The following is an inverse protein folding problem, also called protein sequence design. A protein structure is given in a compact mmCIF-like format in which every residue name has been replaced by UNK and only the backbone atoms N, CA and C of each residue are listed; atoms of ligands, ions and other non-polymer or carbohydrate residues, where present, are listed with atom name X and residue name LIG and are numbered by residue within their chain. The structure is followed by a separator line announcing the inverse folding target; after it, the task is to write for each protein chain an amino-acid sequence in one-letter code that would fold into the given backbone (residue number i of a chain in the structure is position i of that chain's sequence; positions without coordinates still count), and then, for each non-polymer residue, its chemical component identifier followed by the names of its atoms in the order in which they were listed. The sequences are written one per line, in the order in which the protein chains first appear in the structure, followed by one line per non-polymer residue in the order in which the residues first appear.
data_IF_352122307772
#
_entry.id   IF_352122307772
#
_cell.length_a   1.000
_cell.length_b   1.000
_cell.length_c   1.000
_cell.angle_alpha   90.00
_cell.angle_beta   90.00
_cell.angle_gamma   90.00
#
_symmetry.space_group_name_H-M   'P 1'
#
loop_
_entity.id
_entity.type
_entity.pdbx_description
1 polymer ?
#
# COMPACT_ATOMS: atom_id res chain seq x y z
N UNK A 1 -4.56 -8.08 -16.47
CA UNK A 1 -2.81 -8.41 -16.21
C UNK A 1 -2.72 -8.33 -14.80
N UNK A 2 -1.97 -8.80 -14.97
CA UNK A 2 -1.16 -9.16 -12.48
C UNK A 2 -0.06 -8.91 -13.09
N UNK A 3 0.71 -7.16 -12.64
CA UNK A 3 1.85 -6.85 -11.94
C UNK A 3 2.19 -7.25 -10.91
N UNK A 4 3.26 -8.07 -10.31
CA UNK A 4 4.17 -8.52 -9.20
C UNK A 4 5.23 -8.75 -9.63
N UNK A 5 6.30 -9.00 -8.24
CA UNK A 5 7.49 -9.39 -8.00
C UNK A 5 7.87 -10.69 -7.90
N UNK A 6 8.80 -11.26 -8.70
CA UNK A 6 9.31 -12.81 -8.86
C UNK A 6 8.40 -13.98 -8.03
N UNK A 7 8.57 -13.84 -7.01
CA UNK A 7 8.05 -15.02 -6.12
C UNK A 7 6.52 -14.87 -6.14
N UNK A 8 5.35 -13.84 -6.26
CA UNK A 8 4.22 -13.87 -6.35
C UNK A 8 3.50 -13.86 -7.92
N UNK A 9 4.61 -13.69 -8.66
CA UNK A 9 4.23 -14.14 -10.28
C UNK A 9 4.34 -15.50 -10.22
N UNK A 10 5.06 -16.57 -9.69
CA UNK A 10 5.62 -17.33 -9.28
C UNK A 10 4.69 -18.34 -9.04
N UNK A 11 4.10 -17.94 -7.61
CA UNK A 11 3.13 -18.30 -6.74
C UNK A 11 2.10 -18.50 -7.48
N UNK A 12 1.14 -17.32 -7.97
CA UNK A 12 0.13 -16.96 -9.08
C UNK A 12 -0.02 -18.04 -9.92
N UNK A 13 1.22 -18.73 -10.78
CA UNK A 13 1.19 -19.42 -11.56
C UNK A 13 0.47 -20.67 -11.57
N UNK A 14 1.88 -20.93 -9.87
CA UNK A 14 1.54 -21.95 -9.46
C UNK A 14 0.31 -22.91 -9.25
N UNK A 15 0.08 -22.06 -8.50
CA UNK A 15 -1.92 -22.37 -8.17
C UNK A 15 -2.60 -22.40 -9.05
N UNK A 16 -3.10 -21.18 -9.92
CA UNK A 16 -3.48 -21.06 -11.01
C UNK A 16 -3.10 -22.90 -12.40
N UNK A 17 -2.08 -23.07 -12.30
CA UNK A 17 -2.23 -24.57 -13.02
C UNK A 17 -2.67 -25.39 -11.97
N UNK A 18 -2.70 -25.51 -10.73
CA UNK A 18 -3.02 -26.86 -9.47
C UNK A 18 -4.50 -26.61 -9.92
N UNK A 19 -5.38 -25.79 -9.66
CA UNK A 19 -6.37 -24.97 -9.18
C UNK A 19 -7.43 -25.26 -10.29
N UNK A 20 -7.06 -24.28 -11.14
CA UNK A 20 -7.99 -24.34 -12.61
C UNK A 20 -8.30 -25.65 -13.28
N UNK A 21 -9.21 -25.82 -14.26
CA UNK A 21 -9.04 -27.26 -15.38
C UNK A 21 -8.76 -26.15 -16.58
N UNK A 22 -8.20 -27.62 -16.92
CA UNK A 22 -7.36 -27.77 -18.58
C UNK A 22 -8.34 -26.49 -19.80
N UNK A 23 -9.28 -25.84 -19.48
CA UNK A 23 -9.95 -25.15 -20.46
C UNK A 23 -9.75 -23.66 -19.54
N UNK A 24 -9.67 -23.94 -18.77
CA UNK A 24 -9.07 -22.35 -17.95
C UNK A 24 -7.09 -21.89 -18.13
N UNK A 25 -6.79 -23.19 -17.81
CA UNK A 25 -5.27 -22.61 -18.11
C UNK A 25 -4.90 -22.41 -19.08
N UNK A 26 -4.95 -22.64 -20.05
CA UNK A 26 -4.66 -22.36 -21.68
C UNK A 26 -5.33 -20.37 -21.77
N UNK A 27 -5.90 -19.90 -21.10
CA UNK A 27 -6.18 -18.59 -20.93
C UNK A 27 -4.88 -18.07 -20.43
N UNK A 28 -3.74 -18.32 -19.73
CA UNK A 28 -2.67 -17.63 -18.44
C UNK A 28 -1.89 -17.98 -20.14
N UNK A 29 -1.71 -16.16 -20.07
CA UNK A 29 -0.62 -15.56 -21.69
C UNK A 29 -1.61 -15.25 -22.49
N UNK A 30 -2.97 -15.63 -22.62
CA UNK A 30 -3.70 -15.07 -23.64
C UNK A 30 -5.03 -13.72 -22.99
N UNK A 31 -5.26 -14.31 -22.28
CA UNK A 31 -6.46 -13.56 -21.13
C UNK A 31 -6.02 -13.06 -20.12
N UNK A 32 -5.36 -14.00 -19.08
CA UNK A 32 -4.40 -13.33 -17.69
C UNK A 32 -3.14 -13.94 -18.11
N UNK A 33 -2.71 -12.32 -18.35
CA UNK A 33 -0.89 -11.65 -17.80
C UNK A 33 -0.55 -11.43 -16.85
N UNK A 34 0.60 -12.98 -16.43
CA UNK A 34 0.74 -12.59 -15.27
C UNK A 34 2.53 -12.13 -15.93
N UNK A 35 2.95 -10.68 -15.00
CA UNK A 35 3.60 -9.96 -15.94
C UNK A 35 4.46 -9.66 -14.82
N UNK A 36 6.12 -9.88 -14.42
CA UNK A 36 6.80 -9.76 -13.63
C UNK A 36 7.53 -8.21 -13.72
N UNK A 37 7.75 -7.74 -12.60
CA UNK A 37 8.32 -6.59 -12.52
C UNK A 37 9.76 -6.50 -11.14
N UNK A 38 10.33 -5.85 -11.84
CA UNK A 38 11.72 -5.85 -10.66
C UNK A 38 11.61 -4.32 -9.97
N UNK A 39 12.01 -4.25 -9.05
CA UNK A 39 12.35 -3.01 -8.11
C UNK A 39 12.94 -1.78 -9.49
N UNK A 40 12.25 -0.83 -9.33
CA UNK A 40 12.57 0.20 -9.68
C UNK A 40 11.79 0.25 -11.65
N UNK A 41 11.03 -0.86 -12.18
CA UNK A 41 10.71 -0.52 -13.00
C UNK A 41 9.37 0.12 -13.21
N UNK A 42 9.53 0.42 -14.50
CA UNK A 42 8.12 1.34 -15.01
C UNK A 42 7.47 0.82 -16.03
N UNK A 43 5.80 0.58 -16.18
CA UNK A 43 5.13 0.21 -16.69
C UNK A 43 3.89 1.35 -16.89
N UNK A 44 3.16 1.81 -18.29
CA UNK A 44 2.06 2.44 -18.32
C UNK A 44 1.13 1.61 -18.26
N UNK A 45 -0.02 2.22 -17.26
CA UNK A 45 -1.15 1.39 -17.19
C UNK A 45 -2.27 2.22 -17.21
N UNK A 46 -2.99 2.11 -17.87
CA UNK A 46 -4.37 2.89 -18.21
C UNK A 46 -4.14 4.48 -18.20
N UNK A 47 -2.47 5.05 -19.34
CA UNK A 47 -2.01 5.50 -19.87
C UNK A 47 -1.34 6.45 -18.43
N UNK A 48 -1.22 5.88 -17.39
CA UNK A 48 -0.38 6.30 -16.13
C UNK A 48 0.84 5.60 -16.01
N UNK A 49 2.14 6.26 -15.87
CA UNK A 49 3.31 5.60 -15.23
C UNK A 49 3.21 5.37 -14.09
N UNK A 50 3.05 3.62 -14.00
CA UNK A 50 2.99 3.47 -12.80
C UNK A 50 4.95 2.69 -12.25
N UNK A 51 5.69 2.48 -11.63
CA UNK A 51 7.24 2.42 -11.12
C UNK A 51 6.91 1.61 -9.55
N UNK A 52 7.58 1.21 -9.91
CA UNK A 52 7.26 -0.60 -9.09
C UNK A 52 8.62 -0.81 -7.79
N UNK A 53 8.36 -0.88 -7.04
CA UNK A 53 9.64 -0.92 -5.61
C UNK A 53 9.74 -1.84 -4.80
N UNK A 54 10.52 -2.33 -4.26
CA UNK A 54 10.74 -3.35 -3.18
C UNK A 54 10.79 -2.03 -2.18
N UNK A 55 9.72 -2.53 -1.13
CA UNK A 55 9.19 -1.78 -0.08
C UNK A 55 10.55 -2.32 1.08
N UNK A 56 11.08 -3.38 1.06
CA UNK A 56 12.32 -3.78 2.03
C UNK A 56 11.94 -4.45 3.02
N UNK A 57 10.68 -5.08 2.91
CA UNK A 57 9.69 -6.07 3.76
C UNK A 57 11.16 -6.98 4.45
N UNK A 58 10.81 -7.33 5.41
CA UNK A 58 11.76 -8.12 6.60
C UNK A 58 11.34 -9.37 7.00
N UNK A 59 9.92 -9.77 6.18
CA UNK A 59 8.96 -10.98 6.64
C UNK A 59 9.05 -11.93 5.07
N UNK A 60 8.33 -11.13 3.98
CA UNK A 60 8.53 -11.33 3.13
C UNK A 60 8.35 -10.55 1.59
N UNK A 61 8.97 -10.69 0.65
CA UNK A 61 9.32 -9.70 -0.70
C UNK A 61 7.83 -9.15 -0.83
N UNK A 62 7.79 -7.66 -0.47
CA UNK A 62 6.40 -7.12 -0.95
C UNK A 62 7.22 -5.50 -2.04
N UNK A 63 6.03 -5.15 -2.97
CA UNK A 63 6.28 -3.96 -3.86
C UNK A 63 5.45 -2.98 -3.39
N UNK A 64 5.65 -1.75 -3.23
CA UNK A 64 4.46 -0.74 -3.54
C UNK A 64 4.82 -0.29 -4.70
N UNK A 65 4.25 0.60 -4.75
CA UNK A 65 4.00 1.24 -6.15
C UNK A 65 3.50 2.89 -6.22
N UNK A 66 4.68 3.80 -7.06
CA UNK A 66 4.39 4.64 -7.42
C UNK A 66 3.61 5.67 -8.58
N UNK A 67 2.44 5.59 -8.80
CA UNK A 67 2.41 6.04 -10.34
C UNK A 67 2.06 8.02 -10.49
N UNK A 68 2.53 8.21 -11.40
CA UNK A 68 2.11 9.63 -11.87
C UNK A 68 0.96 10.11 -12.45
N UNK A 69 0.73 11.03 -11.44
CA UNK A 69 -0.54 11.87 -11.77
C UNK A 69 -0.99 12.83 -12.93
N UNK A 70 0.31 13.08 -13.61
CA UNK A 70 0.20 14.22 -14.04
C UNK A 70 1.10 15.67 -13.45
N UNK A 71 1.35 17.09 -13.85
CA UNK A 71 1.56 18.32 -13.33
C UNK A 71 2.47 17.73 -12.24
N UNK A 72 3.46 16.95 -11.95
CA UNK A 72 4.18 16.52 -11.05
C UNK A 72 3.78 15.96 -9.86
N UNK A 73 2.39 15.69 -10.02
CA UNK A 73 1.87 15.19 -8.80
C UNK A 73 1.45 13.61 -8.89
N UNK A 74 1.66 12.49 -7.88
CA UNK A 74 2.04 11.58 -7.74
C UNK A 74 1.28 10.97 -6.53
N UNK A 75 1.06 9.43 -6.70
CA UNK A 75 0.13 9.08 -5.64
C UNK A 75 1.37 7.71 -5.18
N UNK A 76 1.65 7.43 -4.17
CA UNK A 76 2.71 6.20 -3.66
C UNK A 76 1.86 5.52 -2.75
N UNK A 77 2.04 4.25 -3.26
CA UNK A 77 1.35 2.92 -2.20
C UNK A 77 2.52 2.50 -1.49
N UNK A 78 2.88 2.65 -0.21
CA UNK A 78 4.16 1.67 0.39
C UNK A 78 3.75 -0.19 0.43
N UNK A 79 2.68 -0.55 0.59
CA UNK A 79 2.36 -1.72 0.70
C UNK A 79 1.88 -2.18 2.45
N UNK A 80 2.19 -3.60 2.90
CA UNK A 80 1.70 -3.69 4.10
C UNK A 80 2.69 -3.86 5.16
N UNK A 81 3.82 -3.31 5.20
CA UNK A 81 4.62 -3.16 6.26
C UNK A 81 5.20 -1.56 6.70
N UNK A 82 5.78 -1.30 7.71
CA UNK A 82 6.32 -0.12 8.15
C UNK A 82 6.99 0.42 7.06
N UNK A 83 7.61 1.30 7.05
CA UNK A 83 8.27 2.25 5.87
C UNK A 83 9.52 2.01 6.11
N UNK A 84 9.78 2.12 5.17
CA UNK A 84 11.42 1.66 4.80
C UNK A 84 12.44 3.19 4.30
N UNK A 85 13.60 3.36 4.36
CA UNK A 85 14.19 4.39 3.85
C UNK A 85 14.59 4.15 2.39
N UNK A 86 14.23 3.09 2.33
CA UNK A 86 14.36 2.70 0.54
C UNK A 86 13.23 3.62 -0.23
N UNK A 87 11.87 3.85 0.54
CA UNK A 87 10.80 4.31 -0.38
C UNK A 87 10.89 5.70 -0.17
N UNK A 88 12.10 6.54 0.47
CA UNK A 88 11.88 7.75 0.07
C UNK A 88 11.70 8.51 -0.85
N UNK A 89 12.61 8.34 -1.65
CA UNK A 89 12.78 8.53 -3.19
C UNK A 89 11.15 8.83 -4.27
N UNK A 90 10.36 7.70 -3.46
CA UNK A 90 9.13 7.55 -4.22
C UNK A 90 7.55 8.05 -3.35
N UNK A 91 8.23 8.11 -2.09
CA UNK A 91 7.53 8.52 -0.87
C UNK A 91 7.02 10.26 -0.67
N UNK A 92 8.10 11.15 -0.74
CA UNK A 92 8.39 11.85 -0.27
C UNK A 92 7.81 13.14 -1.41
N UNK A 93 6.93 14.13 -0.78
CA UNK A 93 6.14 15.11 -1.73
C UNK A 93 5.15 14.29 -2.80
N UNK A 94 4.53 13.59 -2.08
CA UNK A 94 3.73 12.87 -2.85
C UNK A 94 2.12 13.10 -2.68
N UNK A 95 1.52 13.46 -3.59
CA UNK A 95 0.36 14.52 -3.41
C UNK A 95 -0.87 13.64 -2.05
N UNK A 96 -0.55 12.03 -2.56
CA UNK A 96 -1.34 11.07 -2.01
C UNK A 96 -0.56 9.81 -1.72
N UNK A 97 -0.13 9.26 -0.78
CA UNK A 97 0.15 8.27 0.38
C UNK A 97 -0.74 7.65 0.49
N UNK A 98 -0.35 6.25 0.52
CA UNK A 98 -1.69 5.16 1.00
C UNK A 98 -0.39 4.41 1.72
N UNK A 99 -0.72 4.42 3.27
CA UNK A 99 0.25 3.57 3.84
C UNK A 99 -0.56 2.68 4.73
N UNK A 100 0.03 1.65 5.08
CA UNK A 100 -1.11 0.98 6.42
C UNK A 100 -0.92 1.87 7.87
N UNK A 101 -1.78 1.34 9.17
CA UNK A 101 -1.86 1.47 10.32
C UNK A 101 -2.94 0.81 10.81
N UNK A 102 -1.70 -0.22 11.47
CA UNK A 102 -2.88 -1.31 12.25
C UNK A 102 -4.33 -0.89 13.21
N UNK A 103 -3.12 -0.30 14.28
CA UNK A 103 -3.69 0.06 15.53
C UNK A 103 -3.80 1.75 15.92
N UNK A 104 -4.54 2.19 16.56
CA UNK A 104 -4.68 3.72 17.36
C UNK A 104 -3.06 3.11 18.27
N UNK A 105 -2.00 4.34 18.27
CA UNK A 105 -1.05 4.05 19.21
C UNK A 105 -1.36 4.40 20.49
N UNK A 106 -2.80 4.86 21.28
CA UNK A 106 -2.71 4.55 22.35
C UNK A 106 -3.59 3.16 22.56
N UNK A 107 -3.70 2.02 21.32
CA UNK A 107 -3.99 1.05 21.85
C UNK A 107 -2.74 0.25 21.13
N UNK A 108 -1.51 0.63 21.38
CA UNK A 108 -0.55 -0.35 20.93
C UNK A 108 -0.54 -1.50 21.78
N UNK A 109 -0.12 -1.07 22.83
CA UNK A 109 -0.34 -2.63 24.20
C UNK A 109 -0.81 -3.40 23.93
N UNK A 110 -2.22 -3.17 22.83
CA UNK A 110 -3.37 -3.94 22.91
C UNK A 110 -2.89 -5.14 22.00
N UNK A 111 -2.48 -4.52 20.95
CA UNK A 111 -2.51 -5.43 19.27
C UNK A 111 -1.22 -5.28 19.13
N UNK A 112 0.01 -5.13 20.03
CA UNK A 112 1.19 -5.26 19.72
C UNK A 112 1.87 -5.29 18.33
N UNK A 113 1.31 -4.13 17.51
CA UNK A 113 1.49 -3.85 15.99
C UNK A 113 3.30 -4.05 15.72
N UNK A 114 4.05 -3.84 16.65
CA UNK A 114 6.13 -3.59 16.56
C UNK A 114 6.12 -4.91 16.56
N UNK A 115 5.62 -5.68 16.97
CA UNK A 115 5.99 -7.47 17.28
C UNK A 115 5.87 -8.13 15.52
N UNK A 116 4.45 -7.68 15.39
CA UNK A 116 3.61 -7.72 14.20
C UNK A 116 4.34 -7.16 12.93
N UNK A 117 5.29 -6.36 12.82
CA UNK A 117 5.73 -5.66 12.00
C UNK A 117 4.96 -4.59 11.09
N UNK A 118 4.28 -3.47 11.96
CA UNK A 118 2.89 -2.86 12.19
C UNK A 118 2.96 -1.58 12.51
N UNK A 119 2.74 -0.41 11.74
CA UNK A 119 2.57 1.10 12.06
C UNK A 119 1.12 0.88 13.17
N UNK A 120 1.47 1.95 13.56
CA UNK A 120 0.41 2.87 14.25
C UNK A 120 0.06 4.12 13.49
N UNK A 121 -1.28 4.37 13.76
CA UNK A 121 -1.78 5.80 13.06
C UNK A 121 -0.91 6.77 13.21
N UNK A 122 -0.06 6.88 14.72
CA UNK A 122 0.86 8.15 15.04
C UNK A 122 1.99 7.64 13.95
N UNK A 123 2.76 6.92 14.07
CA UNK A 123 3.83 6.02 13.00
C UNK A 123 3.62 7.02 11.46
N UNK A 124 2.15 6.65 11.16
CA UNK A 124 2.18 7.07 9.75
C UNK A 124 1.68 8.02 9.60
N UNK A 125 1.20 8.98 10.34
CA UNK A 125 0.96 10.24 10.32
C UNK A 125 2.13 11.48 10.54
N UNK A 126 2.96 10.71 11.12
CA UNK A 126 4.19 11.53 11.62
C UNK A 126 5.29 11.29 10.37
N UNK A 127 5.15 10.13 9.65
CA UNK A 127 5.74 9.85 8.78
C UNK A 127 4.94 11.21 7.03
N UNK A 128 4.22 10.64 7.11
CA UNK A 128 3.75 11.55 6.45
C UNK A 128 3.86 13.23 6.14
N UNK A 129 4.08 13.48 7.51
CA UNK A 129 4.50 14.62 7.91
C UNK A 129 6.21 15.16 7.42
N UNK A 130 6.62 13.80 7.92
CA UNK A 130 8.28 14.11 7.79
C UNK A 130 8.14 14.31 5.97
N UNK A 131 7.39 13.48 5.30
CA UNK A 131 7.78 13.63 3.78
C UNK A 131 7.05 14.55 3.15
N UNK A 132 6.32 15.62 3.74
CA UNK A 132 5.73 16.07 3.14
C UNK A 132 4.51 16.27 2.01
N UNK A 133 3.85 15.27 2.62
CA UNK A 133 2.55 14.19 2.07
C UNK A 133 1.52 15.48 2.30
N UNK A 134 0.79 15.23 1.29
CA UNK A 134 -0.60 16.59 1.11
C UNK A 134 -1.83 15.59 1.87
N UNK A 135 -2.17 14.50 1.26
CA UNK A 135 -3.06 13.58 1.69
C UNK A 135 -2.50 12.26 1.71
N UNK A 136 -2.86 11.63 3.43
CA UNK A 136 -2.57 10.56 4.19
C UNK A 136 -4.12 9.41 3.81
N UNK A 137 -3.76 8.32 3.23
CA UNK A 137 -4.99 7.51 3.21
C UNK A 137 -4.51 6.17 3.81
N UNK A 138 -4.79 5.91 4.72
CA UNK A 138 -5.03 4.70 5.99
C UNK A 138 -5.31 3.51 5.41
N UNK A 139 -5.37 2.09 5.39
CA UNK A 139 -5.58 1.14 5.44
C UNK A 139 -4.95 -0.11 6.51
N UNK A 140 -5.19 -0.83 5.98
CA UNK A 140 -4.97 -2.33 6.84
C UNK A 140 -5.11 -1.99 8.26
N UNK A 141 -6.06 -1.68 8.66
CA UNK A 141 -5.86 -1.34 10.33
C UNK A 141 -7.05 -2.14 10.70
N UNK A 142 -7.10 -3.08 12.35
CA UNK A 142 -8.08 -3.52 12.98
C UNK A 142 -9.12 -3.51 12.92
N UNK A 143 -9.85 -4.66 13.24
CA UNK A 143 -11.63 -4.55 13.25
C UNK A 143 -11.97 -4.47 14.85
N UNK A 144 -12.01 -3.96 16.01
CA UNK A 144 -12.12 -3.68 16.91
C UNK A 144 -12.94 -2.34 16.82
N UNK A 145 -12.46 -1.70 16.26
CA UNK A 145 -12.89 -0.18 16.45
C UNK A 145 -13.43 0.07 15.33
N UNK A 146 -14.54 -0.78 14.59
CA UNK A 146 -14.77 -0.86 13.03
C UNK A 146 -15.80 0.10 12.40
N UNK A 147 -16.68 0.13 14.04
CA UNK A 147 -17.87 1.02 13.86
C UNK A 147 -17.62 2.72 13.78
N UNK A 148 -16.46 3.01 14.80
CA UNK A 148 -15.84 4.18 14.62
C UNK A 148 -14.31 4.68 14.24
N UNK A 149 -13.86 4.01 13.75
CA UNK A 149 -12.66 3.86 13.37
C UNK A 149 -12.03 4.80 12.79
N UNK A 150 -12.69 5.46 11.69
CA UNK A 150 -12.44 7.03 10.87
C UNK A 150 -12.75 7.76 12.43
N UNK A 151 -13.42 7.97 12.99
CA UNK A 151 -13.50 9.01 14.19
C UNK A 151 -11.86 8.87 14.94
N UNK A 152 -11.63 8.27 15.53
CA UNK A 152 -10.62 7.46 16.41
C UNK A 152 -9.44 7.85 15.53
N UNK A 153 -9.66 7.27 14.10
CA UNK A 153 -8.11 7.58 13.91
C UNK A 153 -8.15 9.01 13.58
N UNK A 154 -8.89 9.75 12.67
CA UNK A 154 -8.80 10.76 12.75
C UNK A 154 -8.74 11.97 13.69
N UNK A 155 -9.19 11.66 14.85
CA UNK A 155 -8.49 12.27 16.17
C UNK A 155 -7.83 12.13 16.23
N UNK A 156 -6.94 11.10 16.43
CA UNK A 156 -5.73 10.54 16.70
C UNK A 156 -4.56 10.93 15.85
N UNK A 157 -4.57 10.77 14.76
CA UNK A 157 -3.79 11.20 13.37
C UNK A 157 -3.59 12.55 12.93
N UNK A 158 -4.87 13.31 13.31
CA UNK A 158 -4.45 15.10 13.69
C UNK A 158 -3.68 15.62 14.72
N UNK A 159 -3.45 15.06 15.72
CA UNK A 159 -2.04 15.60 16.52
C UNK A 159 -0.44 15.59 15.94
N UNK A 160 -0.61 14.35 14.86
CA UNK A 160 0.67 14.05 14.24
C UNK A 160 1.17 14.87 12.75
N UNK A 161 -0.21 15.12 11.92
CA UNK A 161 -0.19 15.32 10.86
C UNK A 161 -1.10 16.47 10.53
N UNK A 162 -0.66 17.93 10.00
CA UNK A 162 -0.89 18.44 9.59
C UNK A 162 -2.02 19.04 8.09
N UNK A 163 -2.15 17.62 7.23
CA UNK A 163 -2.32 17.62 6.03
C UNK A 163 -3.85 16.86 5.81
N UNK A 164 -4.31 16.44 5.08
CA UNK A 164 -5.55 15.49 4.86
C UNK A 164 -5.27 14.45 5.67
N UNK A 165 -6.25 13.93 6.22
CA UNK A 165 -5.77 12.55 6.45
C UNK A 165 -7.70 11.83 6.35
N UNK A 166 -7.19 10.60 5.58
CA UNK A 166 -8.20 9.95 5.17
C UNK A 166 -8.01 8.50 5.53
N UNK A 167 -9.25 8.27 6.25
CA UNK A 167 -9.29 6.85 7.32
C UNK A 167 -10.88 6.07 6.19
N UNK A 168 -10.80 5.32 4.94
CA UNK A 168 -12.24 4.67 4.09
C UNK A 168 -12.42 3.69 5.02
N UNK A 169 -14.03 3.72 4.66
CA UNK A 169 -14.66 2.59 5.33
C UNK A 169 -14.39 1.67 4.09
N UNK A 170 -14.52 -0.43 4.34
CA UNK A 170 -14.63 -0.84 3.07
C UNK A 170 -15.29 -0.51 2.19
N UNK A 171 -15.41 -0.67 0.80
CA UNK A 171 -16.12 -0.17 0.00
C UNK A 171 -16.42 1.59 -0.58
N UNK A 172 -15.60 2.29 0.41
CA UNK A 172 -15.85 3.68 0.07
C UNK A 172 -15.02 3.97 -1.28
N UNK A 173 -15.20 5.11 -1.81
CA UNK A 173 -14.57 5.27 -3.28
C UNK A 173 -14.57 6.73 -2.92
N UNK A 174 -12.74 6.94 -3.22
CA UNK A 174 -12.15 8.16 -3.02
C UNK A 174 -11.48 8.47 -4.11
N UNK A 175 -11.60 9.87 -4.33
CA UNK A 175 -11.44 10.26 -5.79
C UNK A 175 -9.54 11.06 -5.77
N UNK A 176 -9.06 10.56 -6.64
CA UNK A 176 -7.67 11.12 -6.38
C UNK A 176 -7.44 12.33 -7.20
#
# INVERSE_FOLDING_TARGET
VIYGHDEVIALLREMAMQLLNKKETVYIGDRLHLVEVNDGDTKEIMGRKVTFFDTGSTKTKQFGFCMDMGDGAKITCCGDEPYNDCEEKYARGSKWLLHEAFCLYSEADIFDPYEKHHSTVKDACELAEKLEVQNLLLYHTEDKNITHRKELYVAEGKRYYSGNLHVPDDLEKIRF
#
